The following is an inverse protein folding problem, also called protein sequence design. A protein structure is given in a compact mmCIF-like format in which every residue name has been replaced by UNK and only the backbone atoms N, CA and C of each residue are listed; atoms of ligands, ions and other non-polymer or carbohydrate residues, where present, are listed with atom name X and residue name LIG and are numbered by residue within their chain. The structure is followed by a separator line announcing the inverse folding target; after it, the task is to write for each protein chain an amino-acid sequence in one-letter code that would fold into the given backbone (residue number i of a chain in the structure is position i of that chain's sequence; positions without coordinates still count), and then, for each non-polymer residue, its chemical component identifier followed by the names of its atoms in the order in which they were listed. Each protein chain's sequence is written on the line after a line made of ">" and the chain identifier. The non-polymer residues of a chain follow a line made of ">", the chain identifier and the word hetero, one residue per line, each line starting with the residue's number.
data_IF_954446859402
#
_entry.id   IF_954446859402
#
_cell.length_a   1.000
_cell.length_b   1.000
_cell.length_c   1.000
_cell.angle_alpha   90.00
_cell.angle_beta   90.00
_cell.angle_gamma   90.00
#
_symmetry.space_group_name_H-M   'P 1'
#
loop_
_entity.id
_entity.type
_entity.pdbx_description
1 polymer ?
#
# COMPACT_ATOMS: atom_id res chain seq x y z
N UNK A 1 19.27 -10.33 5.17
CA UNK A 1 18.68 -8.88 5.39
C UNK A 1 19.06 -8.41 7.04
N UNK A 2 19.67 -7.36 6.82
CA UNK A 2 20.35 -6.93 8.09
C UNK A 2 19.20 -6.90 9.06
N UNK A 3 18.33 -7.11 9.10
CA UNK A 3 17.38 -6.73 10.44
C UNK A 3 16.88 -8.15 11.02
N UNK A 4 17.84 -9.03 10.82
CA UNK A 4 17.82 -10.49 11.47
C UNK A 4 16.14 -11.41 11.13
N UNK A 5 15.43 -10.90 11.88
CA UNK A 5 13.89 -11.92 11.98
C UNK A 5 12.98 -10.97 12.16
N UNK A 6 13.45 -10.17 12.16
CA UNK A 6 12.48 -8.49 12.14
C UNK A 6 11.78 -8.12 10.59
N UNK A 7 10.53 -8.42 10.03
CA UNK A 7 9.89 -7.82 8.77
C UNK A 7 8.84 -6.89 9.48
N UNK A 8 8.14 -6.60 10.58
CA UNK A 8 7.42 -5.44 10.56
C UNK A 8 7.68 -4.25 11.84
N UNK A 9 7.50 -3.07 11.34
CA UNK A 9 7.06 -2.02 12.83
C UNK A 9 6.15 -1.29 12.81
N UNK A 10 5.33 -1.06 13.77
CA UNK A 10 3.86 -1.12 14.33
C UNK A 10 4.28 0.25 15.15
N UNK A 11 3.91 1.20 14.72
CA UNK A 11 4.15 2.74 15.75
C UNK A 11 2.66 3.10 16.50
N UNK A 12 2.39 3.32 17.55
CA UNK A 12 1.73 3.23 18.61
C UNK A 12 1.04 4.73 18.42
N UNK A 13 0.57 5.31 17.87
CA UNK A 13 0.50 6.95 18.51
C UNK A 13 -0.54 6.92 19.73
N UNK A 14 0.09 7.79 21.24
CA UNK A 14 -0.53 7.56 22.50
C UNK A 14 -1.14 9.32 22.44
N UNK A 15 -1.19 9.81 21.48
CA UNK A 15 -1.65 11.36 21.76
C UNK A 15 -1.47 12.01 23.43
N UNK A 16 -0.38 11.72 24.24
CA UNK A 16 -0.03 11.93 25.25
C UNK A 16 0.98 12.57 25.59
N UNK A 17 1.81 13.98 25.63
CA UNK A 17 2.97 14.11 25.81
C UNK A 17 3.95 14.21 26.62
N UNK A 18 3.04 13.72 28.02
CA UNK A 18 4.14 13.15 29.33
C UNK A 18 4.28 11.42 28.81
N UNK A 19 4.37 10.68 28.17
CA UNK A 19 4.24 9.54 27.84
C UNK A 19 6.03 9.58 26.59
N UNK A 20 6.65 8.73 27.51
CA UNK A 20 8.23 8.85 27.02
C UNK A 20 8.12 7.96 25.89
N UNK A 21 8.74 7.83 24.97
CA UNK A 21 8.88 7.22 23.51
C UNK A 21 9.59 5.57 24.31
N UNK A 22 8.74 5.04 23.85
CA UNK A 22 9.43 3.11 24.01
C UNK A 22 9.45 2.31 22.83
N UNK A 23 10.32 1.09 22.49
CA UNK A 23 10.69 0.53 22.13
C UNK A 23 10.56 -0.76 22.40
N UNK A 24 9.32 -1.77 21.99
CA UNK A 24 9.70 -3.21 22.49
C UNK A 24 10.29 -4.14 21.00
N UNK A 25 10.59 -4.95 20.68
CA UNK A 25 10.89 -6.13 20.16
C UNK A 25 10.64 -7.39 20.65
N UNK A 26 9.78 -7.91 19.33
CA UNK A 26 8.83 -8.70 19.52
C UNK A 26 9.26 -9.93 18.52
N UNK A 27 10.44 -10.39 18.77
CA UNK A 27 11.38 -11.68 17.47
C UNK A 27 10.51 -12.47 17.07
N UNK A 28 9.59 -13.26 17.94
CA UNK A 28 8.80 -14.30 17.67
C UNK A 28 7.78 -13.91 16.60
N UNK A 29 7.14 -12.75 16.91
CA UNK A 29 6.25 -11.99 16.16
C UNK A 29 7.60 -11.18 14.56
N UNK A 30 8.60 -11.61 14.60
CA UNK A 30 9.14 -10.29 13.64
C UNK A 30 8.76 -9.19 13.89
N UNK A 31 8.38 -7.79 15.06
CA UNK A 31 8.07 -6.80 15.18
C UNK A 31 8.31 -6.12 16.00
N UNK A 32 8.60 -4.65 15.60
CA UNK A 32 9.14 -3.50 16.07
C UNK A 32 8.53 -2.87 16.72
N UNK A 33 7.50 -2.84 18.10
CA UNK A 33 6.65 -1.97 18.34
C UNK A 33 7.15 -0.57 19.02
N UNK A 34 6.71 0.67 18.43
CA UNK A 34 7.10 1.69 18.75
C UNK A 34 5.94 2.60 19.52
N UNK A 35 5.91 3.22 20.88
CA UNK A 35 4.93 3.66 21.40
C UNK A 35 5.16 5.16 21.46
N UNK A 36 4.99 5.88 20.91
CA UNK A 36 5.28 7.47 20.62
C UNK A 36 4.28 8.67 21.19
N UNK A 37 4.81 9.74 21.75
CA UNK A 37 3.63 10.91 22.11
C UNK A 37 3.15 11.76 21.09
N UNK A 38 2.80 10.96 20.11
CA UNK A 38 2.18 11.94 18.84
C UNK A 38 0.94 11.75 19.23
N UNK A 39 0.23 12.77 18.36
CA UNK A 39 -1.07 12.91 18.31
C UNK A 39 -1.54 12.72 17.18
N UNK A 40 -2.46 11.36 16.18
CA UNK A 40 -2.72 11.31 15.18
C UNK A 40 -3.41 12.30 14.53
N UNK A 41 -4.90 12.79 15.63
CA UNK A 41 -5.33 13.52 15.07
C UNK A 41 -4.65 15.13 14.06
N UNK A 42 -3.24 15.12 14.82
CA UNK A 42 -2.90 16.50 13.94
C UNK A 42 -2.25 16.05 12.47
N UNK A 43 -2.35 14.90 12.33
CA UNK A 43 -1.56 14.11 10.79
C UNK A 43 -3.28 14.64 9.59
N UNK A 44 -4.15 14.09 10.50
CA UNK A 44 -5.07 13.72 10.21
C UNK A 44 -5.80 15.55 9.63
N UNK A 45 -5.76 16.27 10.28
CA UNK A 45 -5.85 17.84 9.91
C UNK A 45 -4.98 18.68 9.08
N UNK A 46 -4.15 17.98 8.79
CA UNK A 46 -3.19 18.42 7.48
C UNK A 46 -4.29 18.13 5.89
N UNK A 47 -3.79 19.58 4.93
CA UNK A 47 -4.74 19.34 3.96
C UNK A 47 -4.15 18.66 2.83
N UNK A 48 -3.35 18.62 2.63
CA UNK A 48 -2.68 18.23 1.25
C UNK A 48 -1.75 17.28 1.73
N UNK A 49 -1.43 16.70 0.09
CA UNK A 49 -0.40 14.87 0.10
C UNK A 49 0.99 14.89 0.58
N UNK A 50 1.18 16.17 0.36
CA UNK A 50 2.82 16.93 0.64
C UNK A 50 3.21 16.97 2.53
N UNK A 51 2.52 17.81 2.64
CA UNK A 51 2.15 18.38 3.98
C UNK A 51 2.14 16.55 4.55
N UNK A 52 1.30 15.88 4.97
CA UNK A 52 0.79 14.78 5.76
C UNK A 52 2.91 13.65 5.02
N UNK A 53 2.95 13.43 3.72
CA UNK A 53 3.94 12.65 3.69
C UNK A 53 5.40 13.41 4.06
N UNK A 54 5.29 15.18 4.73
CA UNK A 54 6.62 15.27 5.46
C UNK A 54 6.43 15.24 6.69
N UNK A 55 5.17 15.02 6.87
CA UNK A 55 5.27 14.65 8.87
C UNK A 55 5.15 13.07 8.86
N UNK A 56 4.89 12.56 7.52
CA UNK A 56 5.21 11.00 7.92
C UNK A 56 6.86 11.08 7.83
N UNK A 57 7.57 11.83 7.07
CA UNK A 57 8.77 11.70 6.81
C UNK A 57 9.85 12.15 8.16
N UNK A 58 9.17 12.83 8.86
CA UNK A 58 9.51 13.46 10.32
C UNK A 58 9.20 11.98 11.57
N UNK A 59 8.07 11.49 11.30
CA UNK A 59 7.96 10.43 12.34
C UNK A 59 8.95 9.15 12.25
N UNK A 60 9.12 9.02 10.85
CA UNK A 60 9.91 8.07 10.25
C UNK A 60 11.39 7.88 10.84
N UNK A 61 11.81 9.53 10.70
CA UNK A 61 13.20 9.83 11.28
C UNK A 61 13.54 9.96 12.44
N UNK A 62 12.14 10.32 13.17
CA UNK A 62 12.75 10.89 14.48
C UNK A 62 12.22 9.54 15.56
N UNK A 63 11.50 8.04 15.11
CA UNK A 63 10.81 7.39 15.51
C UNK A 63 11.10 5.45 15.25
N UNK A 64 11.30 5.72 13.79
CA UNK A 64 11.48 4.55 12.62
C UNK A 64 12.91 4.33 12.91
N UNK A 65 13.77 5.23 12.54
CA UNK A 65 15.30 4.84 12.03
C UNK A 65 15.58 4.67 13.31
N UNK A 66 16.12 5.03 14.08
CA UNK A 66 16.13 4.45 16.22
C UNK A 66 15.61 3.12 16.19
N UNK A 67 14.58 2.57 16.01
CA UNK A 67 14.11 1.27 16.39
C UNK A 67 14.88 0.32 15.25
N UNK A 68 15.10 1.07 14.27
CA UNK A 68 15.72 0.17 13.34
C UNK A 68 17.50 -0.12 13.13
N UNK A 69 18.00 1.22 13.76
CA UNK A 69 19.21 1.13 14.27
C UNK A 69 19.72 0.02 15.23
N UNK A 70 18.89 -0.05 16.50
CA UNK A 70 19.03 -0.83 17.60
C UNK A 70 18.81 -2.73 17.08
N UNK A 71 18.00 -2.48 15.94
CA UNK A 71 18.15 -3.91 16.04
C UNK A 71 18.79 -4.52 15.07
N UNK A 72 19.64 -3.64 14.11
CA UNK A 72 19.47 -4.29 12.67
C UNK A 72 21.26 -4.71 12.84
N UNK A 73 21.44 -5.29 12.28
CA UNK A 73 23.51 -5.70 12.41
C UNK A 73 24.45 -4.94 11.06
N UNK A 74 23.50 -3.61 10.32
CA UNK A 74 24.07 -2.95 9.83
C UNK A 74 23.88 -1.75 10.56
N UNK A 75 25.06 -0.65 9.77
CA UNK A 75 25.69 0.32 10.38
C UNK A 75 24.73 1.53 10.70
N UNK A 76 24.66 2.25 11.34
CA UNK A 76 23.26 3.48 11.41
C UNK A 76 22.98 3.78 10.25
N UNK A 77 24.45 4.13 9.28
CA UNK A 77 24.68 4.94 8.06
C UNK A 77 23.69 4.02 7.02
N UNK A 78 23.92 3.01 7.03
CA UNK A 78 23.05 2.06 5.83
C UNK A 78 21.34 2.01 6.23
N UNK A 79 21.38 2.22 7.36
CA UNK A 79 20.14 2.20 8.02
C UNK A 79 19.35 3.29 7.43
N UNK A 80 19.58 4.40 7.86
CA UNK A 80 19.45 6.09 7.87
C UNK A 80 19.79 5.95 5.92
N UNK A 81 21.13 5.53 5.44
CA UNK A 81 20.57 5.44 3.91
C UNK A 81 19.61 4.94 3.00
N UNK A 82 19.26 3.68 3.44
CA UNK A 82 18.18 3.13 2.71
C UNK A 82 16.56 3.21 3.07
N UNK A 83 16.32 3.95 4.40
CA UNK A 83 15.35 4.43 4.72
C UNK A 83 15.02 5.74 4.21
N UNK A 84 15.94 6.68 3.45
CA UNK A 84 16.07 7.77 2.91
C UNK A 84 15.28 7.43 1.62
N UNK A 85 16.60 6.59 0.71
CA UNK A 85 15.95 5.85 -0.67
C UNK A 85 14.77 5.57 -0.55
N UNK A 86 14.24 4.93 0.42
CA UNK A 86 12.75 4.44 0.32
C UNK A 86 11.56 5.65 0.75
N UNK A 87 11.79 6.50 1.66
CA UNK A 87 11.49 7.57 1.47
C UNK A 87 11.28 8.19 -0.01
N UNK A 88 12.28 8.68 -0.45
CA UNK A 88 12.42 9.25 -1.84
C UNK A 88 11.52 8.36 -3.42
N UNK A 89 11.39 6.96 -3.26
CA UNK A 89 10.76 6.80 -4.13
C UNK A 89 9.44 6.40 -3.75
N UNK A 90 8.61 6.99 -2.16
CA UNK A 90 7.33 6.95 -2.17
C UNK A 90 7.10 8.65 -3.09
N UNK A 91 7.95 9.62 -3.31
CA UNK A 91 7.62 10.90 -4.05
C UNK A 91 7.40 10.09 -5.60
N UNK A 92 8.42 9.66 -5.96
CA UNK A 92 8.43 8.89 -7.66
C UNK A 92 7.75 8.11 -7.91
N UNK A 93 6.92 8.03 -7.03
CA UNK A 93 5.57 7.17 -7.24
C UNK A 93 4.37 7.77 -6.93
N UNK A 94 4.82 9.12 -6.59
CA UNK A 94 3.23 10.09 -6.67
C UNK A 94 2.47 9.95 -5.53
N UNK A 95 2.95 8.98 -4.24
CA UNK A 95 2.63 8.74 -3.22
C UNK A 95 1.20 7.64 -3.49
N UNK A 96 1.55 6.92 -4.26
CA UNK A 96 0.56 6.22 -4.84
C UNK A 96 1.42 4.32 -4.65
N UNK A 97 0.45 3.94 -3.57
CA UNK A 97 0.63 2.20 -3.83
C UNK A 97 -0.15 1.61 -4.76
N UNK A 98 0.53 1.12 -6.43
CA UNK A 98 -0.17 0.54 -7.28
C UNK A 98 0.45 -0.72 -7.27
N UNK A 99 -0.59 -1.70 -7.56
CA UNK A 99 -0.60 -3.52 -7.29
C UNK A 99 -1.28 -4.24 -8.29
N UNK A 100 -0.97 -5.14 -8.31
CA UNK A 100 -2.29 -6.17 -8.86
C UNK A 100 -2.42 -6.75 -8.29
N UNK A 101 -3.76 -7.33 -8.54
CA UNK A 101 -4.65 -8.06 -8.02
C UNK A 101 -5.10 -8.97 -8.72
N UNK A 102 -4.87 -10.44 -8.19
CA UNK A 102 -5.87 -11.53 -8.67
C UNK A 102 -5.03 -12.30 -9.69
N UNK A 103 -4.20 -12.06 -9.61
CA UNK A 103 -2.78 -12.71 -10.82
C UNK A 103 -2.76 -12.18 -12.16
N UNK A 104 -3.67 -10.70 -12.18
CA UNK A 104 -3.17 -10.52 -13.83
C UNK A 104 -2.09 -10.01 -13.83
N UNK A 105 -1.57 -9.60 -15.51
CA UNK A 105 -2.42 -9.63 -16.29
C UNK A 105 -3.48 -11.00 -16.96
N UNK A 106 -4.46 -10.72 -17.12
CA UNK A 106 -5.21 -11.89 -18.13
C UNK A 106 -5.57 -11.54 -19.54
N UNK A 107 -5.02 -13.07 -20.55
CA UNK A 107 -5.32 -13.22 -21.73
C UNK A 107 -6.89 -13.31 -21.88
N UNK A 108 -7.46 -12.62 -22.97
CA UNK A 108 -8.57 -13.10 -23.64
C UNK A 108 -8.62 -14.55 -24.14
N UNK A 109 -9.64 -15.19 -24.50
CA UNK A 109 -9.81 -16.65 -24.79
C UNK A 109 -9.52 -16.61 -26.40
N UNK A 110 -9.26 -15.48 -27.14
CA UNK A 110 -8.51 -15.60 -28.39
C UNK A 110 -6.86 -14.75 -28.38
N UNK A 111 -6.83 -14.31 -27.05
CA UNK A 111 -5.62 -13.87 -26.82
C UNK A 111 -5.05 -12.54 -27.42
N UNK A 112 -6.09 -12.13 -28.13
CA UNK A 112 -5.80 -10.15 -29.01
C UNK A 112 -6.31 -9.33 -27.56
N UNK A 113 -6.35 -9.59 -26.84
CA UNK A 113 -7.09 -8.55 -25.35
C UNK A 113 -6.18 -9.31 -24.47
N UNK A 114 -5.57 -8.19 -23.62
CA UNK A 114 -5.39 -8.39 -22.11
C UNK A 114 -6.29 -7.25 -21.03
N UNK A 115 -6.39 -8.38 -20.10
CA UNK A 115 -6.91 -7.42 -19.00
C UNK A 115 -6.38 -7.47 -17.56
N UNK A 116 -6.19 -6.19 -17.07
CA UNK A 116 -5.67 -6.00 -15.96
C UNK A 116 -6.08 -5.54 -14.71
N UNK A 117 -6.48 -6.06 -13.41
CA UNK A 117 -7.10 -5.27 -12.48
C UNK A 117 -5.77 -4.77 -11.09
N UNK A 118 -6.12 -3.64 -11.41
CA UNK A 118 -5.30 -2.66 -10.22
C UNK A 118 -5.75 -2.31 -9.33
N UNK A 119 -5.22 -2.38 -7.94
CA UNK A 119 -5.37 -1.94 -6.97
C UNK A 119 -4.91 -0.64 -6.67
N UNK A 120 -5.30 0.88 -6.66
CA UNK A 120 -4.23 1.63 -6.11
C UNK A 120 -4.88 2.42 -4.74
N UNK A 121 -3.56 2.60 -3.79
CA UNK A 121 -3.54 3.09 -2.33
C UNK A 121 -3.06 4.21 -2.50
N UNK A 122 -4.25 4.97 -1.66
CA UNK A 122 -3.49 6.77 -1.41
C UNK A 122 -3.59 7.16 0.09
N UNK A 123 -3.11 8.14 0.53
CA UNK A 123 -3.54 8.46 1.88
C UNK A 123 -5.16 9.00 1.77
N UNK A 124 -5.58 9.54 0.96
CA UNK A 124 -6.79 9.55 0.82
C UNK A 124 -8.10 9.02 0.35
N UNK A 125 -7.97 7.83 0.27
CA UNK A 125 -8.43 6.65 -0.48
C UNK A 125 -7.78 5.62 -1.45
N UNK A 126 -8.79 4.32 -1.91
CA UNK A 126 -8.12 3.66 -2.61
C UNK A 126 -9.30 3.20 -3.90
N UNK A 127 -8.67 2.84 -4.69
CA UNK A 127 -9.57 2.67 -6.38
C UNK A 127 -8.91 1.41 -6.59
N UNK A 128 -10.18 0.45 -7.26
CA UNK A 128 -9.88 -0.81 -7.49
C UNK A 128 -10.28 -0.83 -9.48
N UNK A 129 -9.73 -0.98 -10.07
CA UNK A 129 -9.58 -0.45 -11.36
C UNK A 129 -9.15 -1.51 -12.42
N UNK A 130 -10.14 -1.89 -13.60
CA UNK A 130 -9.95 -3.00 -14.68
C UNK A 130 -9.29 -2.13 -15.95
N UNK A 131 -8.38 -2.08 -16.55
CA UNK A 131 -7.60 -2.12 -17.69
C UNK A 131 -7.71 -3.18 -18.75
N UNK A 132 -7.89 -2.60 -19.87
CA UNK A 132 -7.83 -3.45 -21.11
C UNK A 132 -7.09 -3.11 -21.78
N UNK A 133 -6.48 -3.60 -22.60
CA UNK A 133 -5.07 -3.65 -23.77
C UNK A 133 -5.36 -4.81 -24.99
N UNK A 134 -5.28 -3.96 -26.19
CA UNK A 134 -5.14 -4.80 -26.88
C UNK A 134 -3.97 -5.38 -27.63
N UNK A 135 -3.84 -6.59 -28.84
CA UNK A 135 -2.60 -7.06 -28.77
C UNK A 135 -1.31 -6.22 -29.50
N UNK A 136 -1.35 -4.81 -29.62
CA UNK A 136 -0.30 -3.82 -30.25
C UNK A 136 -0.28 -3.19 -28.63
N UNK A 137 -0.82 -3.30 -27.41
CA UNK A 137 -0.53 -3.05 -26.02
C UNK A 137 -1.25 -1.40 -26.23
N UNK A 138 -2.21 -1.08 -26.97
CA UNK A 138 -3.03 0.48 -27.08
C UNK A 138 -3.95 -0.54 -25.57
N UNK A 139 -4.24 1.12 -24.73
CA UNK A 139 -5.05 0.25 -23.93
C UNK A 139 -6.50 1.50 -24.45
N UNK A 140 -7.39 0.00 -24.48
CA UNK A 140 -8.74 0.30 -24.89
C UNK A 140 -9.66 0.54 -24.03
N UNK A 141 -9.79 0.20 -22.68
CA UNK A 141 -10.43 0.29 -21.74
C UNK A 141 -9.89 0.67 -20.69
N UNK A 142 -10.60 1.49 -19.55
CA UNK A 142 -9.91 1.85 -18.53
C UNK A 142 -11.14 2.29 -17.33
N UNK A 143 -11.45 1.41 -16.27
CA UNK A 143 -13.35 1.35 -15.39
C UNK A 143 -12.54 1.11 -13.92
N UNK A 144 -13.20 2.55 -13.46
CA UNK A 144 -13.21 2.12 -12.08
C UNK A 144 -14.49 1.73 -11.49
N UNK A 145 -13.82 0.43 -10.60
CA UNK A 145 -14.92 -0.44 -9.91
C UNK A 145 -15.36 -0.40 -8.83
N UNK A 146 -14.15 -0.03 -8.21
CA UNK A 146 -14.21 0.81 -7.13
C UNK A 146 -13.62 2.16 -5.90
N UNK A 147 -14.67 3.08 -5.63
CA UNK A 147 -13.49 3.78 -4.79
C UNK A 147 -14.11 3.29 -3.38
N UNK A 148 -12.94 3.28 -2.35
CA UNK A 148 -13.25 3.30 -1.02
C UNK A 148 -12.35 4.15 0.25
N UNK A 149 -12.52 4.14 1.24
CA UNK A 149 -11.46 4.68 2.44
C UNK A 149 -10.00 3.63 2.18
N UNK A 150 -9.14 4.63 1.71
CA UNK A 150 -7.44 3.55 2.13
C UNK A 150 -7.46 2.75 3.09
N UNK A 151 -8.01 2.19 4.00
CA UNK A 151 -8.01 1.21 5.06
C UNK A 151 -8.07 -0.30 4.19
N UNK A 152 -7.10 -0.98 4.14
CA UNK A 152 -6.92 -2.16 4.01
C UNK A 152 -7.78 -3.47 4.02
N UNK A 153 -7.89 -3.01 5.52
CA UNK A 153 -8.89 -3.99 6.50
C UNK A 153 -10.43 -3.68 5.41
N UNK A 154 -11.09 -2.66 4.96
CA UNK A 154 -12.19 -2.15 4.68
C UNK A 154 -12.11 -2.17 3.02
N UNK A 155 -11.09 -1.99 2.25
CA UNK A 155 -11.09 -2.18 0.75
C UNK A 155 -10.71 -3.78 0.24
N UNK A 156 -9.97 -5.03 1.21
CA UNK A 156 -10.09 -5.87 0.96
C UNK A 156 -11.02 -6.91 0.90
N UNK A 157 -12.44 -6.21 1.33
CA UNK A 157 -13.65 -7.11 0.35
C UNK A 157 -13.72 -6.77 -0.73
N UNK A 158 -13.23 -6.38 -1.68
CA UNK A 158 -13.21 -5.89 -2.93
C UNK A 158 -12.64 -6.49 -3.86
N UNK A 159 -10.98 -6.98 -2.78
CA UNK A 159 -10.09 -7.60 -3.66
C UNK A 159 -10.64 -8.78 -4.54
N UNK A 160 -10.25 -9.46 -5.27
CA UNK A 160 -10.72 -10.93 -6.23
C UNK A 160 -9.90 -11.06 -7.16
N UNK A 161 -10.25 -11.51 -8.13
CA UNK A 161 -10.72 -12.37 -9.19
C UNK A 161 -11.09 -11.75 -10.41
N UNK A 162 -10.04 -11.42 -11.73
CA UNK A 162 -10.55 -11.25 -13.12
C UNK A 162 -10.72 -12.06 -13.73
N UNK A 163 -11.75 -12.57 -14.72
CA UNK A 163 -11.91 -13.45 -15.81
C UNK A 163 -12.74 -12.76 -16.81
N UNK A 164 -12.12 -13.91 -18.04
CA UNK A 164 -12.96 -13.34 -19.10
C UNK A 164 -13.86 -14.52 -19.26
N UNK A 165 -15.24 -14.13 -19.05
CA UNK A 165 -16.38 -15.10 -19.61
C UNK A 165 -16.38 -15.07 -20.98
N UNK A 166 -16.30 -14.11 -22.03
CA UNK A 166 -16.44 -14.00 -23.59
C UNK A 166 -15.23 -13.24 -23.96
N UNK A 167 -15.16 -13.28 -25.21
CA UNK A 167 -14.54 -12.30 -25.67
C UNK A 167 -14.20 -10.23 -25.26
N UNK A 168 -15.89 -10.25 -25.18
CA UNK A 168 -16.53 -9.15 -25.02
C UNK A 168 -16.72 -8.58 -23.54
N UNK A 169 -16.66 -10.02 -22.54
CA UNK A 169 -17.10 -9.48 -20.99
C UNK A 169 -16.42 -10.27 -20.12
N UNK A 170 -15.93 -9.38 -19.12
CA UNK A 170 -14.64 -9.54 -18.32
C UNK A 170 -15.99 -9.55 -17.32
N UNK A 171 -15.56 -10.37 -15.80
CA UNK A 171 -16.28 -10.61 -14.32
C UNK A 171 -14.86 -10.46 -13.67
N UNK A 172 -15.44 -9.65 -12.60
CA UNK A 172 -14.35 -9.67 -11.50
C UNK A 172 -15.23 -10.09 -10.05
N UNK A 173 -15.02 -10.71 -9.32
CA UNK A 173 -15.51 -11.29 -8.42
C UNK A 173 -14.50 -11.13 -7.15
N UNK A 174 -14.97 -10.73 -5.81
CA UNK A 174 -14.61 -11.32 -4.80
C UNK A 174 -14.16 -12.20 -4.29
N UNK A 175 -12.87 -12.16 -3.19
CA UNK A 175 -13.08 -13.39 -2.79
C UNK A 175 -13.51 -13.51 -1.57
N UNK A 176 -13.84 -12.74 -0.58
CA UNK A 176 -14.53 -12.59 0.52
C UNK A 176 -15.85 -12.21 0.94
N UNK A 177 -16.36 -11.62 -0.26
CA UNK A 177 -17.71 -10.91 -0.68
C UNK A 177 -18.35 -11.58 -1.61
N UNK A 178 -19.89 -11.31 -1.18
CA UNK A 178 -20.30 -11.28 -2.63
C UNK A 178 -20.61 -10.23 -3.91
N UNK A 179 -19.86 -9.30 -3.68
CA UNK A 179 -19.62 -8.12 -4.35
C UNK A 179 -18.74 -8.72 -6.12
N UNK A 180 -19.45 -8.58 -6.73
CA UNK A 180 -18.99 -9.21 -8.23
C UNK A 180 -19.21 -7.58 -9.02
N UNK A 181 -18.45 -7.58 -10.82
CA UNK A 181 -18.74 -6.46 -11.28
C UNK A 181 -18.71 -7.28 -12.93
N UNK A 182 -19.17 -6.62 -13.56
CA UNK A 182 -19.49 -6.83 -14.99
C UNK A 182 -18.72 -5.77 -15.96
N UNK A 183 -17.62 -5.83 -16.70
CA UNK A 183 -17.11 -5.11 -17.61
C UNK A 183 -17.71 -5.63 -19.09
N UNK A 184 -18.33 -4.63 -19.75
CA UNK A 184 -18.42 -5.25 -21.39
C UNK A 184 -17.58 -3.90 -21.95
N UNK A 185 -17.15 -5.03 -23.30
CA UNK A 185 -16.10 -4.36 -24.31
C UNK A 185 -16.90 -4.16 -25.69
#
# INVERSE_FOLDING_TARGET
>A
MGLREIEKVTVFCLANENTDISYEVNRALGEIRIYVPYDFMDFLALNSVEEKYKEFCKLVRQYVIPGLEENSILSPSIVKGYTEESLEEIVKQNYEGIFLVGKTPKKSPSRKKIAILKGIHRVKGFQLRCEVYDEKGLKIRDQLLVEEVGNEMVYARFLGTLKWESENLIVVQSKSSSWKEEIYL
#
